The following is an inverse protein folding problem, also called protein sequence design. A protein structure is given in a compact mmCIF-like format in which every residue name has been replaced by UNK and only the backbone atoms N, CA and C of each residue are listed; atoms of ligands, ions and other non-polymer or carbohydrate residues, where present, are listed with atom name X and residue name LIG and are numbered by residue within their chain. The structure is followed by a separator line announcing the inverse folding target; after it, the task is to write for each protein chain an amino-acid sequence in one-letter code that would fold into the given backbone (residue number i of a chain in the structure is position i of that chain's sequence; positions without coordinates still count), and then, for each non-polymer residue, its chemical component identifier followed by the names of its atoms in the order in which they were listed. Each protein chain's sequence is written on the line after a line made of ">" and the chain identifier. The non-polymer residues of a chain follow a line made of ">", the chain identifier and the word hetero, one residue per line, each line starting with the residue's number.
data_IF_822471650425
#
_entry.id   IF_822471650425
#
_cell.length_a   1.000
_cell.length_b   1.000
_cell.length_c   1.000
_cell.angle_alpha   90.00
_cell.angle_beta   90.00
_cell.angle_gamma   90.00
#
_symmetry.space_group_name_H-M   'P 1'
#
loop_
_entity.id
_entity.type
_entity.pdbx_description
1 polymer ?
#
# COMPACT_ATOMS: atom_id res chain seq x y z
N UNK A 1 6.45 3.58 -10.08
CA UNK A 1 6.70 2.02 -9.39
C UNK A 1 5.26 1.78 -8.47
N UNK A 2 4.73 0.96 -8.58
CA UNK A 2 3.41 0.13 -7.57
C UNK A 2 4.19 -1.10 -6.91
N UNK A 3 4.43 -0.99 -5.59
CA UNK A 3 4.92 -1.70 -4.56
C UNK A 3 3.75 -2.61 -4.11
N UNK A 4 3.54 -3.93 -3.51
CA UNK A 4 2.95 -5.05 -3.29
C UNK A 4 3.29 -5.64 -2.58
N UNK A 5 2.73 -5.80 -1.28
CA UNK A 5 2.44 -7.05 -0.48
C UNK A 5 2.03 -8.47 -1.01
N UNK A 6 2.22 -9.30 -0.87
CA UNK A 6 1.03 -10.47 -1.33
C UNK A 6 1.48 -11.82 -1.09
N UNK A 7 0.64 -12.78 -0.72
CA UNK A 7 0.78 -13.88 -0.42
C UNK A 7 0.71 -14.79 -1.83
N UNK A 8 1.94 -15.68 -2.18
CA UNK A 8 1.73 -16.66 -2.69
C UNK A 8 1.90 -18.04 -2.33
N UNK A 9 1.47 -19.30 -2.52
CA UNK A 9 1.49 -20.75 -2.19
C UNK A 9 2.02 -20.31 -0.40
N UNK A 10 1.48 -19.76 0.53
CA UNK A 10 1.45 -19.56 1.39
C UNK A 10 2.70 -18.72 2.00
N UNK A 11 3.36 -18.34 1.24
CA UNK A 11 4.31 -17.40 1.42
C UNK A 11 4.48 -15.96 1.20
N UNK A 12 4.85 -14.67 1.95
CA UNK A 12 4.16 -13.68 2.15
C UNK A 12 5.81 -12.73 1.78
N UNK A 13 5.21 -12.05 0.54
CA UNK A 13 6.32 -11.17 -0.43
C UNK A 13 6.45 -10.47 -0.78
N UNK A 14 7.30 -9.12 -1.16
CA UNK A 14 7.23 -7.73 -1.64
C UNK A 14 7.32 -7.75 -3.31
N UNK A 15 6.45 -7.53 -4.01
CA UNK A 15 6.73 -7.16 -5.00
C UNK A 15 6.54 -5.55 -5.80
N UNK A 16 6.98 -5.50 -7.17
CA UNK A 16 6.42 -4.40 -8.31
C UNK A 16 5.62 -4.65 -9.29
N UNK A 17 4.23 -4.07 -9.13
CA UNK A 17 2.68 -4.35 -9.80
C UNK A 17 3.49 -3.80 -10.97
N UNK A 18 3.62 -4.51 -12.50
CA UNK A 18 3.63 -3.60 -13.52
C UNK A 18 2.28 -4.44 -14.49
N UNK A 19 2.20 -4.42 -15.54
CA UNK A 19 1.21 -4.35 -16.36
C UNK A 19 0.95 -5.73 -16.60
N UNK A 20 2.22 -6.80 -16.74
CA UNK A 20 2.54 -7.67 -17.29
C UNK A 20 2.07 -8.93 -15.86
N UNK A 21 1.90 -8.25 -14.67
CA UNK A 21 1.89 -8.93 -13.39
C UNK A 21 2.97 -8.50 -12.15
N UNK A 22 2.98 -9.43 -10.85
CA UNK A 22 3.56 -9.32 -9.76
C UNK A 22 5.13 -9.71 -10.29
N UNK A 23 6.56 -8.62 -11.18
CA UNK A 23 7.30 -8.62 -10.20
C UNK A 23 7.67 -9.13 -8.88
N UNK A 24 8.54 -10.58 -9.01
CA UNK A 24 9.03 -10.87 -7.55
C UNK A 24 10.40 -9.77 -6.84
N UNK A 25 10.49 -9.27 -5.48
CA UNK A 25 11.54 -8.46 -5.58
C UNK A 25 11.65 -9.57 -3.69
N UNK A 26 12.77 -9.48 -2.88
CA UNK A 26 13.16 -9.56 -2.12
C UNK A 26 13.79 -8.68 -1.21
N UNK A 27 13.17 -8.95 -0.13
CA UNK A 27 13.50 -7.94 0.58
C UNK A 27 12.71 -7.02 1.63
N UNK A 28 12.80 -5.93 1.86
CA UNK A 28 11.07 -5.04 1.97
C UNK A 28 11.41 -3.75 1.41
N UNK A 29 10.48 -2.46 1.52
CA UNK A 29 10.24 -1.64 0.45
C UNK A 29 11.24 -0.38 1.90
N UNK A 30 11.41 -0.18 2.64
CA UNK A 30 12.10 0.50 3.61
C UNK A 30 13.84 0.08 3.69
N UNK A 31 14.16 -0.91 3.83
CA UNK A 31 15.82 -1.35 3.63
C UNK A 31 16.07 -2.10 2.32
N UNK A 32 15.46 -1.85 1.38
CA UNK A 32 15.94 -2.33 0.36
C UNK A 32 15.21 -3.37 -0.64
N UNK A 33 14.33 -3.12 -1.80
CA UNK A 33 13.95 -4.62 -2.64
C UNK A 33 15.60 -4.77 -3.56
N UNK A 34 16.13 -5.93 -4.03
CA UNK A 34 15.97 -6.29 -4.78
C UNK A 34 15.18 -7.33 -5.83
N UNK A 35 14.94 -6.88 -7.01
CA UNK A 35 14.31 -7.18 -8.20
C UNK A 35 14.35 -8.30 -8.89
N UNK A 36 13.93 -9.28 -8.89
CA UNK A 36 13.81 -10.43 -9.32
C UNK A 36 13.25 -10.31 -11.04
N UNK A 37 13.76 -11.46 -11.56
CA UNK A 37 13.52 -11.38 -13.06
C UNK A 37 12.44 -12.32 -13.13
N UNK A 38 11.61 -13.12 -12.08
CA UNK A 38 10.23 -14.02 -12.07
C UNK A 38 8.72 -12.92 -12.08
N UNK A 39 7.94 -12.96 -13.12
CA UNK A 39 6.81 -12.25 -12.60
C UNK A 39 5.70 -12.95 -12.77
N UNK A 40 4.85 -13.20 -11.96
CA UNK A 40 4.14 -13.88 -11.36
C UNK A 40 2.16 -13.58 -11.64
N UNK A 41 1.42 -14.31 -12.29
CA UNK A 41 0.27 -14.08 -12.34
C UNK A 41 -0.80 -13.39 -11.37
N UNK A 42 -1.26 -12.54 -11.55
CA UNK A 42 -1.99 -11.53 -10.15
C UNK A 42 -3.21 -12.66 -9.73
N UNK A 43 -3.65 -13.40 -10.89
CA UNK A 43 -4.71 -14.48 -10.74
C UNK A 43 -4.62 -15.75 -9.54
N UNK A 44 -2.92 -15.76 -9.57
CA UNK A 44 -2.67 -17.22 -8.28
C UNK A 44 -2.26 -16.28 -7.16
N UNK A 45 -2.10 -15.37 -7.21
CA UNK A 45 -1.76 -14.61 -5.47
C UNK A 45 -2.91 -13.96 -4.99
N UNK A 46 -2.54 -13.48 -3.59
CA UNK A 46 -3.56 -12.80 -3.13
C UNK A 46 -2.61 -11.36 -2.48
N UNK A 47 -2.99 -10.42 -2.82
CA UNK A 47 -2.94 -8.82 -2.25
C UNK A 47 -3.22 -8.79 -0.88
N UNK A 48 -2.34 -8.31 -0.32
CA UNK A 48 -1.98 -8.03 1.49
C UNK A 48 -2.20 -6.72 1.24
N UNK A 49 -2.48 -6.38 2.45
CA UNK A 49 -1.90 -4.55 3.21
C UNK A 49 -0.88 -4.17 2.74
N UNK A 50 -0.48 -3.35 2.54
CA UNK A 50 1.29 -2.92 1.76
C UNK A 50 2.06 -2.95 2.41
N UNK A 51 2.12 -3.05 4.20
CA UNK A 51 2.53 -2.52 4.74
C UNK A 51 2.28 -2.97 6.08
N UNK A 52 3.39 -3.00 7.24
CA UNK A 52 3.29 -3.53 8.81
C UNK A 52 3.74 -2.11 9.30
N UNK A 53 2.89 -1.23 9.26
CA UNK A 53 3.64 -0.12 9.89
C UNK A 53 2.70 -0.32 11.82
N UNK A 54 3.81 0.57 12.39
CA UNK A 54 3.81 0.11 14.49
C UNK A 54 2.68 1.25 14.70
N UNK A 55 2.41 2.02 13.53
CA UNK A 55 1.35 2.90 14.24
C UNK A 55 0.51 3.26 12.88
N UNK A 56 -0.95 3.94 12.84
CA UNK A 56 -1.60 4.75 12.40
C UNK A 56 -2.12 5.34 12.67
N UNK A 57 -1.93 6.60 12.21
CA UNK A 57 -2.28 8.27 12.35
C UNK A 57 -3.33 8.79 11.08
N UNK A 58 -4.25 9.22 11.47
CA UNK A 58 -5.80 9.89 10.81
C UNK A 58 -5.45 11.27 10.48
N UNK A 59 -5.80 11.96 10.00
CA UNK A 59 -5.95 13.23 9.60
C UNK A 59 -7.86 13.40 9.52
N UNK A 60 -8.31 14.07 10.31
CA UNK A 60 -10.26 14.55 10.27
C UNK A 60 -10.00 15.35 9.46
N UNK A 61 -11.52 16.00 8.98
CA UNK A 61 -11.52 17.30 8.24
C UNK A 61 -10.31 17.68 7.43
N UNK A 62 -9.82 16.88 6.36
CA UNK A 62 -8.84 17.33 5.77
C UNK A 62 -9.46 17.41 4.47
N UNK A 63 -10.98 18.26 4.01
CA UNK A 63 -11.48 18.27 3.11
C UNK A 63 -12.79 19.20 3.28
N UNK A 64 -12.83 20.64 2.61
CA UNK A 64 -13.27 21.51 2.52
C UNK A 64 -14.89 21.07 2.68
N UNK A 65 -15.53 20.26 1.21
CA UNK A 65 -16.55 19.71 1.56
C UNK A 65 -17.22 18.86 2.22
N UNK A 66 -16.25 17.95 2.71
CA UNK A 66 -16.65 17.00 3.88
C UNK A 66 -16.80 18.18 5.10
N UNK A 67 -16.32 18.94 5.43
CA UNK A 67 -16.05 19.82 6.80
C UNK A 67 -17.46 20.20 6.54
N UNK A 68 -17.98 21.08 5.09
CA UNK A 68 -19.40 21.59 4.86
C UNK A 68 -20.45 20.59 4.94
N UNK A 69 -20.45 19.59 4.48
CA UNK A 69 -21.52 18.39 4.54
C UNK A 69 -21.65 18.08 6.17
N UNK A 70 -20.88 18.17 7.12
CA UNK A 70 -21.20 17.91 8.53
C UNK A 70 -21.54 19.15 9.29
N UNK A 71 -21.37 20.38 8.14
CA UNK A 71 -21.65 21.79 9.09
C UNK A 71 -20.74 21.66 10.33
N UNK A 72 -19.43 21.46 10.05
CA UNK A 72 -18.50 21.43 10.94
C UNK A 72 -17.39 22.93 10.06
N UNK A 73 -17.23 23.72 11.51
CA UNK A 73 -15.95 24.58 10.80
C UNK A 73 -14.91 24.13 10.62
N UNK A 74 -14.03 24.66 9.95
CA UNK A 74 -12.75 24.35 8.64
C UNK A 74 -11.93 24.59 10.12
N UNK A 75 -10.71 23.71 10.39
CA UNK A 75 -10.23 23.63 11.33
C UNK A 75 -8.97 24.41 10.92
N UNK A 76 -9.07 25.36 12.83
CA UNK A 76 -7.22 25.96 12.02
C UNK A 76 -6.01 25.10 12.31
N UNK A 77 -5.89 24.03 12.49
CA UNK A 77 -4.91 22.73 12.53
C UNK A 77 -5.56 21.42 12.28
N UNK A 78 -4.37 20.36 11.99
CA UNK A 78 -5.02 19.36 11.68
C UNK A 78 -5.53 18.69 13.09
N UNK A 79 -6.92 17.74 12.68
CA UNK A 79 -7.18 17.21 13.45
C UNK A 79 -6.95 15.79 13.42
#
# INVERSE_FOLDING_TARGET
>A
MKIARYALEGAVEYGILEEGGMRRAKGNPYDGLEILDEVVDLRTLRLLSPSLPGKAVCIGLNYRDHAEEFGLPIPASPV
#
